data_IF_290919833622
#
_entry.id   IF_290919833622
#
_cell.length_a   1.000
_cell.length_b   1.000
_cell.length_c   1.000
_cell.angle_alpha   90.00
_cell.angle_beta   90.00
_cell.angle_gamma   90.00
#
_symmetry.space_group_name_H-M   'P 1'
#
loop_
_entity.id
_entity.type
_entity.pdbx_description
1 polymer ?
#
# COMPACT_ATOMS: atom_id res chain seq x y z
N UNK A 1 36.93 26.20 -4.13
CA UNK A 1 35.54 26.79 -3.41
C UNK A 1 35.04 25.52 -3.35
N UNK A 2 34.70 25.04 -2.20
CA UNK A 2 33.95 23.73 -1.92
C UNK A 2 32.55 23.90 -1.82
N UNK A 3 31.86 23.94 -2.76
CA UNK A 3 30.44 24.02 -2.56
C UNK A 3 30.21 23.90 -1.36
N UNK A 4 30.02 24.16 -0.11
CA UNK A 4 29.22 23.40 0.96
C UNK A 4 27.68 23.42 0.50
N UNK A 5 27.01 22.53 -0.38
CA UNK A 5 25.79 21.93 -0.90
C UNK A 5 25.20 21.18 0.69
N UNK A 6 24.34 22.18 0.65
CA UNK A 6 23.37 22.18 2.02
C UNK A 6 23.24 20.42 2.07
N UNK A 7 23.65 19.82 3.76
CA UNK A 7 23.14 18.31 3.95
C UNK A 7 22.03 17.42 2.88
N UNK A 8 20.99 18.33 3.07
CA UNK A 8 19.55 18.03 2.74
C UNK A 8 19.94 17.95 1.15
N UNK A 9 20.17 18.21 0.37
CA UNK A 9 20.56 18.22 -0.77
C UNK A 9 21.35 17.30 -1.39
N UNK A 10 22.42 16.85 -0.74
CA UNK A 10 23.25 15.78 -0.99
C UNK A 10 22.27 14.75 -0.69
N UNK A 11 21.67 14.43 0.69
CA UNK A 11 21.08 13.38 1.02
C UNK A 11 20.27 13.03 -0.51
N UNK A 12 19.26 13.82 -0.67
CA UNK A 12 17.94 14.35 -1.40
C UNK A 12 18.76 13.48 -2.91
N UNK A 13 20.25 13.75 -3.20
CA UNK A 13 20.42 13.15 -4.43
C UNK A 13 20.94 11.86 -4.04
N UNK A 14 21.54 11.56 -3.04
CA UNK A 14 21.55 10.05 -2.82
C UNK A 14 20.64 9.12 -2.77
N UNK A 15 19.20 9.33 -1.92
CA UNK A 15 17.93 9.08 -1.98
C UNK A 15 17.69 8.82 -3.43
N UNK A 16 17.30 10.00 -4.44
CA UNK A 16 17.20 9.61 -5.60
C UNK A 16 18.00 8.50 -6.30
N UNK A 17 19.23 8.50 -6.05
CA UNK A 17 20.24 7.94 -6.54
C UNK A 17 20.17 6.29 -6.35
N UNK A 18 19.36 5.83 -5.42
CA UNK A 18 19.17 4.72 -4.61
C UNK A 18 20.51 4.26 -3.18
N UNK A 19 20.89 5.14 -3.76
CA UNK A 19 22.24 5.11 -2.55
C UNK A 19 22.12 5.36 -1.14
N UNK A 20 22.03 3.94 -0.76
CA UNK A 20 20.89 4.10 1.02
C UNK A 20 22.21 3.90 1.82
N UNK A 21 23.31 3.15 1.22
CA UNK A 21 24.94 2.82 2.10
C UNK A 21 25.68 4.18 2.14
N UNK A 22 25.80 4.70 1.07
CA UNK A 22 26.05 6.00 1.22
C UNK A 22 25.34 6.99 1.67
N UNK A 23 24.02 7.30 1.42
CA UNK A 23 23.41 8.00 2.70
C UNK A 23 23.85 7.98 4.04
N UNK A 24 23.51 6.90 4.41
CA UNK A 24 23.92 5.96 6.19
C UNK A 24 24.81 6.45 6.36
N UNK A 25 26.29 6.38 5.21
CA UNK A 25 27.54 6.47 5.96
C UNK A 25 27.68 8.45 6.14
N UNK A 26 27.31 8.80 5.18
CA UNK A 26 27.30 10.50 5.05
C UNK A 26 26.22 11.24 6.47
N UNK A 27 25.64 10.16 6.50
CA UNK A 27 24.40 10.51 7.89
C UNK A 27 25.00 10.62 9.15
N UNK A 28 25.67 9.49 9.34
CA UNK A 28 26.50 8.74 10.28
C UNK A 28 27.75 10.12 10.30
N UNK A 29 28.49 10.71 9.42
CA UNK A 29 29.49 11.90 9.41
C UNK A 29 29.07 13.01 10.32
N UNK A 30 27.79 13.06 9.90
CA UNK A 30 27.19 14.44 10.33
C UNK A 30 26.84 14.52 11.37
N UNK A 31 26.85 12.88 12.34
CA UNK A 31 26.54 13.00 13.54
C UNK A 31 27.32 13.13 14.56
N UNK A 32 28.78 12.25 13.97
CA UNK A 32 30.02 12.88 14.40
C UNK A 32 30.35 14.38 14.96
N UNK A 33 29.64 15.07 14.02
CA UNK A 33 29.49 16.84 14.11
C UNK A 33 28.78 17.31 14.97
N UNK A 34 27.55 16.88 15.26
CA UNK A 34 26.26 17.11 15.78
C UNK A 34 25.84 15.94 15.94
N UNK A 35 25.88 15.09 17.29
CA UNK A 35 25.46 14.04 17.87
C UNK A 35 23.78 14.03 18.26
N UNK A 36 23.17 15.22 18.33
CA UNK A 36 21.57 14.77 17.88
C UNK A 36 20.83 16.14 16.78
N UNK A 37 21.87 16.16 15.63
CA UNK A 37 20.97 16.09 14.17
C UNK A 37 19.81 15.20 13.83
N UNK A 38 18.59 16.05 13.79
CA UNK A 38 17.55 15.35 13.60
C UNK A 38 17.21 14.89 12.07
N UNK A 39 17.64 15.56 11.40
CA UNK A 39 17.64 15.50 9.62
C UNK A 39 18.63 13.93 9.62
N UNK A 40 19.70 14.21 10.01
CA UNK A 40 20.87 12.91 9.51
C UNK A 40 20.07 11.86 10.76
N UNK A 41 19.85 11.87 11.81
CA UNK A 41 19.26 10.77 12.62
C UNK A 41 17.94 10.38 11.77
N UNK A 42 16.84 10.85 10.95
CA UNK A 42 15.43 10.42 10.04
C UNK A 42 16.41 9.65 9.19
N UNK A 43 17.15 10.26 8.53
CA UNK A 43 17.49 9.89 7.00
C UNK A 43 18.44 8.43 6.66
N UNK A 44 18.97 8.34 8.48
CA UNK A 44 19.69 6.97 8.93
C UNK A 44 18.43 5.96 8.71
N UNK A 45 17.80 6.34 9.77
CA UNK A 45 16.48 5.29 9.76
C UNK A 45 15.74 4.82 8.37
N UNK A 46 15.28 5.97 7.69
CA UNK A 46 14.98 6.00 6.04
C UNK A 46 16.06 5.23 5.43
N UNK A 47 17.25 5.27 5.50
CA UNK A 47 18.48 4.56 5.04
C UNK A 47 18.10 2.70 5.38
N UNK A 48 18.10 2.12 6.57
CA UNK A 48 18.50 1.55 7.65
C UNK A 48 16.94 0.80 6.56
N UNK A 49 15.87 1.17 6.62
CA UNK A 49 14.25 0.57 6.71
C UNK A 49 15.14 0.56 4.44
N UNK A 50 15.19 1.37 3.73
CA UNK A 50 15.76 0.88 2.45
C UNK A 50 16.68 -0.32 2.02
N UNK A 51 17.79 -0.88 3.35
CA UNK A 51 18.33 -1.54 3.38
C UNK A 51 18.07 -2.60 4.08
N UNK A 52 16.88 -2.75 4.09
CA UNK A 52 15.87 -3.84 5.13
C UNK A 52 16.49 -3.71 6.56
N UNK A 53 17.11 -3.09 7.29
CA UNK A 53 17.71 -3.42 8.72
C UNK A 53 16.69 -2.55 9.79
N UNK A 54 15.84 -3.19 9.53
CA UNK A 54 14.10 -2.79 10.68
C UNK A 54 15.03 -2.45 11.45
N UNK A 55 15.40 -3.46 12.29
CA UNK A 55 15.58 -3.26 14.29
C UNK A 55 16.38 -2.52 14.30
N UNK A 56 17.94 -1.87 13.14
CA UNK A 56 18.36 -0.87 13.50
C UNK A 56 17.91 0.71 13.19
N UNK A 57 16.94 0.72 12.57
CA UNK A 57 15.80 1.46 12.05
C UNK A 57 15.36 2.16 13.23
N UNK A 58 14.50 1.38 13.83
CA UNK A 58 13.97 1.50 15.03
C UNK A 58 14.86 2.34 15.93
N UNK A 59 15.65 1.75 16.12
CA UNK A 59 16.91 2.56 17.11
C UNK A 59 17.50 4.14 17.05
N UNK A 60 17.26 4.68 15.56
CA UNK A 60 17.50 5.47 15.19
C UNK A 60 16.13 6.21 15.56
N UNK A 61 14.95 5.42 15.17
CA UNK A 61 13.89 6.41 15.09
C UNK A 61 13.58 6.75 16.75
N UNK A 62 13.78 5.60 17.49
CA UNK A 62 13.52 6.25 19.45
C UNK A 62 14.99 7.29 19.56
N UNK A 63 15.46 7.47 18.52
CA UNK A 63 16.79 8.41 18.94
C UNK A 63 15.82 10.29 18.54
N UNK A 64 15.27 9.75 17.70
CA UNK A 64 14.30 11.03 17.06
C UNK A 64 13.26 11.78 18.11
N UNK A 65 12.23 10.44 18.40
CA UNK A 65 11.16 10.16 19.43
C UNK A 65 12.14 10.93 20.63
N UNK A 66 12.94 10.59 21.22
CA UNK A 66 13.71 11.06 22.65
C UNK A 66 13.61 12.82 22.59
N UNK A 67 14.02 13.20 21.29
CA UNK A 67 13.99 14.47 21.43
C UNK A 67 12.99 15.50 21.03
N UNK A 68 12.23 15.22 19.84
CA UNK A 68 10.71 15.27 19.84
C UNK A 68 9.95 14.24 19.51
N UNK A 69 8.89 13.78 20.75
CA UNK A 69 8.26 12.77 21.03
C UNK A 69 7.19 12.26 19.92
N UNK A 70 6.32 13.20 19.45
CA UNK A 70 5.15 13.13 18.56
C UNK A 70 6.23 13.61 16.99
N UNK A 71 7.39 13.21 16.80
CA UNK A 71 7.69 13.71 15.37
C UNK A 71 7.11 12.26 14.32
N UNK A 72 6.02 13.02 13.01
CA UNK A 72 4.94 12.05 12.30
C UNK A 72 5.95 11.41 11.26
N UNK A 73 7.45 11.81 11.15
CA UNK A 73 8.39 11.22 10.20
C UNK A 73 9.16 10.28 10.67
N UNK A 74 9.68 10.22 11.92
CA UNK A 74 9.72 8.88 13.15
C UNK A 74 8.81 8.38 12.97
N UNK A 75 7.57 8.44 13.51
CA UNK A 75 6.59 7.51 14.09
C UNK A 75 6.27 6.86 12.83
N UNK A 76 6.25 7.47 11.51
CA UNK A 76 6.14 6.31 9.53
C UNK A 76 7.05 5.55 10.17
N UNK A 77 8.47 6.14 9.44
CA UNK A 77 9.31 5.18 9.94
C UNK A 77 9.47 3.91 10.56
N UNK A 78 9.10 4.34 12.16
CA UNK A 78 9.02 3.27 13.10
C UNK A 78 8.17 2.38 12.87
N UNK A 79 6.74 2.61 12.62
CA UNK A 79 5.57 1.59 12.25
C UNK A 79 6.31 0.94 11.19
N UNK A 80 6.72 1.31 9.73
CA UNK A 80 6.99 0.73 8.56
C UNK A 80 8.39 -0.41 9.24
N UNK A 81 8.77 0.00 9.94
CA UNK A 81 10.23 -1.00 10.20
C UNK A 81 9.51 -2.26 11.42
N UNK A 82 8.51 -2.11 12.15
CA UNK A 82 7.51 -2.73 12.78
C UNK A 82 6.83 -3.74 12.29
N UNK A 83 5.88 -3.27 10.99
CA UNK A 83 5.42 -4.28 9.92
C UNK A 83 5.91 -4.95 9.78
N UNK A 84 7.27 -4.38 8.62
CA UNK A 84 8.09 -5.04 8.10
C UNK A 84 8.72 -6.54 9.06
N UNK A 85 9.10 -6.61 10.46
CA UNK A 85 9.27 -7.17 11.82
C UNK A 85 7.93 -8.02 12.39
N UNK A 86 6.61 -7.87 11.83
CA UNK A 86 5.43 -8.20 12.18
C UNK A 86 5.18 -7.95 13.56
N UNK A 87 5.33 -7.01 14.15
CA UNK A 87 4.95 -6.29 15.59
C UNK A 87 4.20 -6.05 15.24
N UNK A 88 2.98 -6.37 15.27
CA UNK A 88 1.31 -5.48 14.79
C UNK A 88 1.36 -4.50 16.29
N UNK A 89 1.12 -5.34 17.04
CA UNK A 89 0.81 -4.79 18.21
C UNK A 89 1.07 -3.41 18.67
N UNK A 90 2.68 -3.03 19.01
CA UNK A 90 3.01 -1.98 18.33
C UNK A 90 2.93 -1.09 17.49
N UNK A 91 2.38 -1.23 16.46
CA UNK A 91 2.35 -0.87 14.86
C UNK A 91 0.90 0.04 15.72
N UNK A 92 0.02 -0.74 16.44
CA UNK A 92 -1.45 -0.25 16.65
C UNK A 92 -1.01 0.67 17.64
N UNK A 93 -0.32 1.25 18.49
CA UNK A 93 0.08 2.03 19.90
C UNK A 93 0.69 3.05 19.09
N UNK A 94 1.14 3.00 17.95
CA UNK A 94 2.20 4.21 17.32
C UNK A 94 1.03 5.01 16.34
N UNK A 95 0.07 4.00 15.55
CA UNK A 95 -0.95 4.61 15.15
C UNK A 95 -2.03 5.39 15.69
N UNK A 96 -2.04 4.92 16.85
CA UNK A 96 -2.98 5.79 17.90
C UNK A 96 -2.58 7.56 18.52
N UNK A 97 -1.25 6.65 18.70
CA UNK A 97 -0.29 8.55 18.90
C UNK A 97 -0.74 9.34 17.64
N UNK A 98 -0.39 8.84 16.03
CA UNK A 98 -0.75 9.61 14.93
C UNK A 98 -1.75 10.48 15.21
N UNK A 99 -3.14 9.30 15.19
CA UNK A 99 -4.21 9.96 14.86
C UNK A 99 -5.24 10.81 15.65
N UNK A 100 -3.98 10.54 17.55
CA UNK A 100 -4.79 11.28 18.64
C UNK A 100 -4.32 13.21 18.23
N UNK A 101 -3.33 13.11 17.59
CA UNK A 101 -2.70 14.84 16.60
C UNK A 101 -3.61 15.09 15.33
N UNK A 102 -3.79 14.25 14.62
CA UNK A 102 -4.19 14.18 13.40
C UNK A 102 -5.32 13.09 13.23
N UNK A 103 -6.59 13.15 13.47
CA UNK A 103 -7.57 11.97 13.43
C UNK A 103 -7.36 10.96 11.81
N UNK A 104 -7.68 12.72 10.80
CA UNK A 104 -7.63 12.30 10.08
C UNK A 104 -6.21 11.99 8.93
N UNK A 105 -5.84 11.33 9.71
CA UNK A 105 -4.51 10.64 8.64
C UNK A 105 -4.50 9.57 8.02
N UNK A 106 -4.83 9.56 6.88
CA UNK A 106 -5.30 8.41 5.73
C UNK A 106 -4.28 7.39 6.43
N UNK A 107 -2.80 7.80 5.76
CA UNK A 107 -1.67 6.92 6.19
C UNK A 107 -1.51 6.10 7.65
N UNK A 108 -1.86 7.00 8.82
CA UNK A 108 -2.08 6.09 9.96
C UNK A 108 -3.13 5.06 10.32
N UNK A 109 -4.29 5.69 9.02
CA UNK A 109 -5.35 4.56 9.84
C UNK A 109 -5.50 3.29 8.63
N UNK A 110 -4.89 3.40 7.51
CA UNK A 110 -4.05 2.24 6.45
C UNK A 110 -3.60 1.40 7.19
N UNK A 111 -2.96 1.88 7.97
CA UNK A 111 -1.39 0.94 9.01
C UNK A 111 -2.15 0.52 9.50
N UNK A 112 -3.15 1.10 10.61
CA UNK A 112 -3.36 0.67 11.56
C UNK A 112 -4.36 -0.52 11.32
N UNK A 113 -5.61 -0.88 9.89
CA UNK A 113 -5.94 -1.19 9.26
C UNK A 113 -5.30 -2.78 9.11
N UNK A 114 -4.31 -2.23 8.25
CA UNK A 114 -3.69 -3.79 7.86
C UNK A 114 -2.98 -4.46 8.83
N UNK A 115 -2.66 -3.62 10.35
CA UNK A 115 -2.14 -4.14 11.34
C UNK A 115 -2.97 -5.35 12.17
N UNK A 116 -4.48 -4.46 11.93
CA UNK A 116 -5.37 -5.18 12.53
C UNK A 116 -6.38 -6.42 11.83
N UNK A 117 -5.43 -6.65 10.31
CA UNK A 117 -5.76 -7.76 9.25
C UNK A 117 -5.14 -9.04 9.80
N UNK A 118 -3.68 -8.37 10.12
CA UNK A 118 -2.33 -9.52 10.39
C UNK A 118 -2.92 -9.88 11.38
N UNK A 119 -3.58 -9.35 12.47
CA UNK A 119 -4.39 -10.23 13.79
C UNK A 119 -5.39 -10.21 14.04
N UNK A 120 -5.87 -11.00 12.91
CA UNK A 120 -6.81 -11.43 12.30
C UNK A 120 -8.22 -10.75 12.74
N UNK A 121 -8.55 -9.26 13.23
CA UNK A 121 -9.17 -8.25 13.83
C UNK A 121 -10.03 -7.71 12.82
N UNK A 122 -10.44 -8.69 11.60
CA UNK A 122 -11.20 -8.32 9.94
C UNK A 122 -12.66 -7.17 10.15
N UNK A 123 -12.88 -7.01 11.64
CA UNK A 123 -14.13 -6.33 11.43
C UNK A 123 -13.75 -5.10 12.14
N UNK A 124 -12.50 -4.18 12.93
CA UNK A 124 -11.52 -3.55 13.26
C UNK A 124 -10.89 -2.71 12.14
N UNK A 125 -10.43 -3.56 11.25
CA UNK A 125 -9.36 -3.37 10.27
C UNK A 125 -11.09 -2.83 8.97
N UNK A 126 -12.22 -3.11 8.84
CA UNK A 126 -12.69 -2.37 8.07
C UNK A 126 -13.30 -1.31 8.82
N UNK A 127 -13.10 -0.85 9.72
CA UNK A 127 -13.53 0.40 10.73
C UNK A 127 -12.50 1.49 10.62
N UNK A 128 -11.70 0.92 10.39
CA UNK A 128 -10.06 1.83 9.84
C UNK A 128 -10.51 2.50 8.48
N UNK A 129 -10.60 1.51 7.36
CA UNK A 129 -10.67 1.93 6.19
C UNK A 129 -12.14 2.60 5.55
N UNK A 130 -12.93 2.25 6.23
CA UNK A 130 -14.03 2.92 6.14
C UNK A 130 -13.60 4.84 6.88
N UNK A 131 -13.52 4.95 7.64
CA UNK A 131 -12.56 6.06 8.29
C UNK A 131 -11.71 6.58 6.65
N UNK A 132 -10.90 6.34 6.63
CA UNK A 132 -9.76 6.21 5.37
C UNK A 132 -10.90 7.06 4.11
N UNK A 133 -11.50 5.60 3.90
CA UNK A 133 -12.60 6.00 2.56
C UNK A 133 -13.30 7.39 2.79
N UNK A 134 -13.89 7.79 4.17
CA UNK A 134 -14.71 8.85 4.25
C UNK A 134 -13.77 9.97 3.89
N UNK A 135 -12.50 10.12 4.06
CA UNK A 135 -11.31 10.87 4.19
C UNK A 135 -10.94 10.96 2.27
N UNK A 136 -10.83 9.99 1.77
CA UNK A 136 -10.45 9.46 0.50
C UNK A 136 -11.16 8.73 -0.18
N UNK A 137 -12.38 8.79 -0.62
CA UNK A 137 -13.09 7.89 -1.34
C UNK A 137 -12.24 6.87 -2.33
N UNK A 138 -11.03 7.24 -3.39
CA UNK A 138 -10.10 7.34 -3.90
C UNK A 138 -9.19 6.63 -3.61
N UNK A 139 -8.90 6.18 -2.10
CA UNK A 139 -7.69 5.87 -1.46
C UNK A 139 -7.56 4.53 -1.99
N UNK A 140 -6.92 3.93 -2.80
CA UNK A 140 -6.83 2.57 -3.78
C UNK A 140 -5.73 1.57 -2.22
N UNK A 141 -5.27 1.99 -1.57
CA UNK A 141 -4.51 1.79 -0.11
C UNK A 141 -6.09 0.93 0.85
N UNK A 142 -6.67 2.08 0.96
CA UNK A 142 -7.89 1.89 1.39
C UNK A 142 -9.03 0.66 0.65
N UNK A 143 -9.01 1.05 -0.36
CA UNK A 143 -10.64 -0.26 -1.12
C UNK A 143 -9.39 -1.50 -1.12
N UNK A 144 -8.47 -1.68 -1.56
CA UNK A 144 -7.85 -2.89 -1.64
C UNK A 144 -7.41 -3.56 -0.48
N UNK A 145 -7.28 -2.85 0.67
CA UNK A 145 -7.23 -3.66 2.17
C UNK A 145 -8.42 -3.74 2.50
N UNK A 146 -9.45 -3.05 2.28
CA UNK A 146 -10.93 -3.21 2.87
C UNK A 146 -11.76 -4.62 1.95
N UNK A 147 -11.19 -4.95 0.32
CA UNK A 147 -11.30 -6.03 -0.42
C UNK A 147 -10.78 -7.17 0.63
N UNK A 148 -9.81 -7.29 1.03
CA UNK A 148 -8.98 -8.41 1.82
C UNK A 148 -9.46 -8.47 2.87
N UNK A 149 -10.32 -7.76 4.14
CA UNK A 149 -10.88 -7.96 4.91
C UNK A 149 -11.74 -8.82 5.17
N UNK A 150 -12.71 -8.07 3.85
CA UNK A 150 -13.79 -8.55 3.58
C UNK A 150 -14.20 -10.22 2.81
N UNK A 151 -12.86 -10.51 2.23
CA UNK A 151 -12.38 -11.70 1.41
C UNK A 151 -12.19 -12.56 2.63
N UNK A 152 -11.51 -12.31 3.83
CA UNK A 152 -11.03 -12.85 5.23
C UNK A 152 -12.67 -13.51 6.09
N UNK A 153 -13.34 -12.54 5.52
CA UNK A 153 -15.47 -12.54 6.66
C UNK A 153 -15.77 -13.42 5.15
N UNK A 154 -15.64 -14.06 3.94
CA UNK A 154 -16.00 -14.35 3.20
C UNK A 154 -17.30 -13.57 2.55
N UNK A 155 -17.35 -12.38 2.30
CA UNK A 155 -18.05 -11.60 1.74
C UNK A 155 -17.38 -10.98 0.22
N UNK A 156 -17.30 -12.30 -0.41
CA UNK A 156 -16.87 -12.17 -1.67
C UNK A 156 -17.30 -11.61 -2.57
N UNK A 157 -18.09 -11.35 -3.01
CA UNK A 157 -18.95 -10.22 -3.72
C UNK A 157 -18.74 -8.87 -3.62
N UNK A 158 -18.82 -8.54 -2.34
CA UNK A 158 -18.56 -7.28 -1.73
C UNK A 158 -17.51 -6.73 -1.82
N UNK A 159 -16.24 -7.99 -1.54
CA UNK A 159 -15.00 -7.68 -1.56
C UNK A 159 -14.48 -7.15 -3.16
N UNK A 160 -15.02 -7.96 -3.99
CA UNK A 160 -15.17 -7.61 -5.78
C UNK A 160 -15.29 -6.48 -6.66
N UNK A 161 -16.54 -5.90 -5.41
CA UNK A 161 -17.14 -4.96 -5.76
C UNK A 161 -15.74 -3.43 -5.17
N UNK A 162 -15.17 -3.32 -4.26
CA UNK A 162 -13.86 -2.76 -3.52
C UNK A 162 -12.98 -2.67 -4.85
N UNK A 163 -12.37 -4.31 -5.06
CA UNK A 163 -11.16 -4.47 -6.25
C UNK A 163 -11.92 -4.12 -7.31
N UNK A 164 -12.80 -3.55 -7.93
CA UNK A 164 -13.30 -2.78 -8.63
C UNK A 164 -13.50 -1.66 -9.28
N UNK A 165 -13.99 -0.85 -8.14
CA UNK A 165 -13.09 0.28 -7.00
C UNK A 165 -11.97 0.94 -7.55
N UNK A 166 -11.09 0.15 -7.04
CA UNK A 166 -9.64 -0.03 -7.05
C UNK A 166 -8.99 -0.09 -7.93
N UNK A 167 -9.66 -0.89 -9.36
CA UNK A 167 -9.05 -0.99 -10.46
C UNK A 167 -9.56 -0.10 -11.68
N UNK A 168 -10.79 0.65 -11.62
CA UNK A 168 -11.11 1.37 -12.11
C UNK A 168 -10.11 2.76 -11.94
N UNK A 169 -10.04 3.11 -10.73
CA UNK A 169 -9.03 4.15 -10.56
C UNK A 169 -7.60 3.95 -11.15
N UNK A 170 -6.74 2.73 -11.17
CA UNK A 170 -5.84 2.53 -11.56
C UNK A 170 -5.87 0.91 -11.99
N UNK A 171 -5.86 0.74 -13.44
CA UNK A 171 -5.97 -0.26 -14.31
C UNK A 171 -4.67 -1.01 -14.82
N UNK A 172 -3.74 -0.42 -14.20
CA UNK A 172 -2.12 -1.22 -14.19
C UNK A 172 -2.32 -2.21 -13.23
N UNK A 173 -2.56 -2.07 -11.72
CA UNK A 173 -2.50 -3.23 -10.62
C UNK A 173 -3.00 -4.36 -11.36
N UNK A 174 -2.25 -5.34 -11.40
CA UNK A 174 -2.32 -6.36 -11.69
C UNK A 174 -2.40 -7.97 -10.81
N UNK A 175 -2.11 -7.30 -9.64
CA UNK A 175 -2.74 -7.75 -8.43
C UNK A 175 -4.18 -8.34 -8.09
N UNK A 176 -4.86 -6.96 -8.31
CA UNK A 176 -6.41 -6.91 -7.95
C UNK A 176 -6.97 -7.62 -8.89
N UNK A 177 -6.58 -7.66 -10.32
CA UNK A 177 -6.53 -8.67 -11.42
C UNK A 177 -6.89 -10.67 -10.83
N UNK A 178 -5.38 -10.75 -10.02
CA UNK A 178 -5.31 -11.74 -10.48
C UNK A 178 -6.50 -11.82 -8.37
N UNK A 179 -6.29 -11.32 -7.74
CA UNK A 179 -7.30 -11.31 -6.50
C UNK A 179 -8.53 -11.60 -6.88
N UNK A 180 -8.90 -10.63 -7.33
CA UNK A 180 -10.28 -10.73 -7.99
C UNK A 180 -10.79 -12.35 -8.84
N UNK A 181 -10.27 -12.96 -9.49
CA UNK A 181 -10.07 -14.18 -10.29
C UNK A 181 -10.73 -15.25 -9.36
N UNK A 182 -9.23 -15.47 -8.37
CA UNK A 182 -9.60 -15.99 -6.88
C UNK A 182 -10.61 -16.16 -6.48
N UNK A 183 -11.29 -14.89 -6.18
CA UNK A 183 -12.83 -14.71 -5.50
C UNK A 183 -13.52 -15.50 -6.22
N UNK A 184 -14.03 -15.13 -7.61
CA UNK A 184 -14.95 -15.42 -8.74
C UNK A 184 -14.39 -17.16 -8.75
N UNK A 185 -13.41 -17.50 -8.53
CA UNK A 185 -12.98 -19.51 -8.20
C UNK A 185 -13.96 -19.78 -7.37
N UNK A 186 -13.96 -19.00 -6.18
CA UNK A 186 -14.21 -19.50 -4.79
C UNK A 186 -15.74 -19.58 -4.62
N UNK A 187 -16.57 -18.52 -5.49
CA UNK A 187 -17.52 -18.56 -6.31
C UNK A 187 -18.15 -19.60 -7.37
N UNK A 188 -17.40 -20.37 -7.81
CA UNK A 188 -17.69 -21.50 -8.80
C UNK A 188 -18.10 -20.88 -10.10
N UNK A 189 -17.87 -19.07 -10.75
CA UNK A 189 -17.76 -17.94 -11.61
C UNK A 189 -16.63 -18.36 -12.43
N UNK A 190 -16.19 -19.30 -13.26
CA UNK A 190 -14.77 -19.52 -14.10
C UNK A 190 -14.82 -18.64 -15.40
N UNK A 191 -16.25 -18.00 -15.77
CA UNK A 191 -15.96 -17.03 -16.45
C UNK A 191 -15.58 -16.13 -16.47
N UNK A 192 -16.31 -15.29 -14.98
CA UNK A 192 -15.99 -14.10 -14.46
C UNK A 192 -13.82 -14.22 -13.87
N UNK A 193 -14.24 -15.63 -13.51
CA UNK A 193 -12.67 -15.82 -12.92
C UNK A 193 -11.66 -15.46 -14.32
N UNK A 194 -11.63 -16.24 -14.97
CA UNK A 194 -11.25 -15.45 -16.23
C UNK A 194 -11.17 -13.97 -16.98
N UNK A 195 -12.38 -13.60 -17.10
CA UNK A 195 -12.24 -12.22 -17.23
C UNK A 195 -11.84 -11.62 -16.34
N UNK A 196 -11.50 -11.26 -15.01
CA UNK A 196 -11.42 -10.84 -13.88
C UNK A 196 -9.63 -10.92 -14.26
N UNK A 197 -9.48 -12.04 -14.41
CA UNK A 197 -7.43 -12.18 -14.43
C UNK A 197 -6.84 -11.66 -15.75
N UNK A 198 -7.87 -11.30 -17.28
CA UNK A 198 -7.73 -10.25 -18.23
C UNK A 198 -8.06 -8.95 -17.32
N UNK A 199 -8.21 -8.41 -16.05
CA UNK A 199 -8.21 -6.97 -15.86
C UNK A 199 -9.56 -6.50 -16.02
N UNK A 200 -10.51 -7.76 -16.64
CA UNK A 200 -11.98 -7.27 -16.82
C UNK A 200 -12.96 -6.37 -15.91
N UNK A 201 -13.46 -5.25 -15.67
CA UNK A 201 -14.12 -4.95 -14.62
C UNK A 201 -15.70 -5.60 -14.85
N UNK A 202 -16.62 -5.76 -13.57
CA UNK A 202 -17.54 -6.65 -13.81
C UNK A 202 -18.71 -5.56 -14.61
N UNK A 203 -18.99 -4.51 -14.53
CA UNK A 203 -19.70 -4.21 -15.16
C UNK A 203 -19.59 -4.38 -16.89
N UNK A 204 -18.45 -4.57 -17.30
CA UNK A 204 -18.50 -5.40 -18.67
C UNK A 204 -18.28 -6.47 -18.85
N UNK A 205 -18.02 -7.48 -17.81
CA UNK A 205 -18.52 -8.85 -17.87
C UNK A 205 -19.57 -9.05 -18.41
N UNK A 206 -20.79 -8.76 -17.74
CA UNK A 206 -21.72 -9.05 -18.52
C UNK A 206 -22.28 -8.39 -19.41
N UNK A 207 -21.38 -7.33 -20.44
CA UNK A 207 -21.69 -7.20 -21.35
C UNK A 207 -21.03 -8.43 -22.47
N UNK A 208 -19.47 -8.98 -22.47
CA UNK A 208 -18.99 -10.34 -22.69
C UNK A 208 -20.00 -11.07 -22.87
N UNK A 209 -20.62 -11.63 -21.50
CA UNK A 209 -21.61 -12.61 -21.51
C UNK A 209 -22.65 -12.59 -22.59
N UNK A 210 -23.25 -11.45 -22.22
CA UNK A 210 -24.33 -11.52 -22.73
C UNK A 210 -23.95 -11.46 -24.47
N UNK A 211 -23.16 -11.02 -25.27
CA UNK A 211 -22.55 -10.90 -26.36
C UNK A 211 -22.34 -12.54 -27.12
N UNK A 212 -21.09 -13.14 -25.99
CA UNK A 212 -20.83 -14.77 -26.41
C UNK A 212 -22.38 -15.51 -26.21
N UNK A 213 -23.23 -15.35 -25.80
CA UNK A 213 -24.51 -16.03 -25.83
C UNK A 213 -25.03 -15.92 -26.59
N UNK A 214 -25.74 -14.38 -26.93
CA UNK A 214 -26.37 -14.19 -28.86
C UNK A 214 -25.04 -14.54 -29.83
N UNK A 215 -23.90 -14.62 -29.95
CA UNK A 215 -23.06 -15.56 -30.83
C UNK A 215 -23.15 -16.87 -30.80
N UNK A 216 -23.68 -17.22 -29.85
CA UNK A 216 -23.35 -18.83 -29.63
C UNK A 216 -22.25 -19.40 -29.64
N UNK A 217 -21.04 -18.64 -28.81
CA UNK A 217 -19.65 -18.69 -28.62
C UNK A 217 -19.46 -18.52 -26.96
N UNK A 218 -18.37 -19.07 -27.02
CA UNK A 218 -17.53 -19.03 -25.49
C UNK A 218 -17.31 -17.78 -25.10
N UNK A 219 -17.48 -17.30 -23.76
CA UNK A 219 -16.68 -16.07 -23.06
C UNK A 219 -15.31 -15.80 -23.72
N UNK A 220 -14.51 -17.17 -23.59
CA UNK A 220 -13.07 -16.90 -23.84
C UNK A 220 -12.93 -16.37 -25.61
N UNK A 221 -13.65 -16.89 -26.20
CA UNK A 221 -13.83 -16.50 -27.31
C UNK A 221 -14.24 -15.32 -27.83
N UNK A 222 -15.73 -14.51 -27.15
CA UNK A 222 -16.10 -13.54 -27.36
C UNK A 222 -15.06 -12.13 -26.87
N UNK A 223 -14.21 -12.27 -26.29
CA UNK A 223 -13.69 -11.72 -25.48
C UNK A 223 -12.30 -11.90 -25.95
N UNK A 224 -12.05 -12.60 -26.50
CA UNK A 224 -10.58 -12.70 -27.84
C UNK A 224 -10.71 -11.55 -29.07
N UNK A 225 -12.48 -11.98 -29.36
CA UNK A 225 -12.74 -11.37 -30.68
C UNK A 225 -13.10 -9.51 -30.45
N UNK A 226 -13.43 -9.08 -29.16
CA UNK A 226 -13.41 -7.86 -29.07
C UNK A 226 -11.94 -7.03 -28.29
N UNK A 227 -11.01 -8.11 -28.08
CA UNK A 227 -9.73 -7.28 -28.39
C UNK A 227 -8.95 -7.33 -29.25
N UNK A 228 -9.43 -8.10 -30.63
CA UNK A 228 -8.78 -8.24 -31.90
C UNK A 228 -9.51 -6.86 -32.76
N UNK A 229 -10.99 -6.52 -32.24
CA UNK A 229 -11.38 -6.04 -32.91
C UNK A 229 -10.89 -4.80 -32.47
N UNK A 230 -10.31 -4.07 -31.06
CA UNK A 230 -9.95 -3.07 -30.50
C UNK A 230 -8.54 -2.74 -31.21
N UNK A 231 -7.36 -3.68 -31.54
CA UNK A 231 -5.94 -3.42 -32.01
C UNK A 231 -6.22 -3.32 -33.75
N UNK A 232 -7.45 -3.62 -34.12
CA UNK A 232 -7.62 -3.33 -35.53
C UNK A 232 -8.29 -1.94 -35.82
N UNK A 233 -8.48 -1.33 -34.78
CA UNK A 233 -9.29 0.23 -35.52
C UNK A 233 -8.77 0.98 -34.58
N UNK A 234 -7.24 0.76 -34.45
CA UNK A 234 -6.37 2.38 -34.25
C UNK A 234 -5.03 2.38 -35.02
#
# INVERSE_FOLDING_TARGET
>A
MIDLLDPTNVITRMFNAKKYDDMYNYCKNLLKKIPNDMIALQNISLSLIYLKKYSEAIIYCDKVLAIKNLDTYALKNKIYALESLNHYDEVLKLCKQILSTNSGDIWALNSMGISLNELNQHNDALECYDKSLMIDPNDITALMNKAISLSHLKKFQTAISYYDKAQSIDSSLKEISIAKSKLFEKLGMKDEAFLAAQGVLNENMEKIKADATKNKCSVFHQYCENEFKKTNSK
#
